data_IF_469725437558
#
_entry.id   IF_469725437558
#
_cell.length_a   1.000
_cell.length_b   1.000
_cell.length_c   1.000
_cell.angle_alpha   90.00
_cell.angle_beta   90.00
_cell.angle_gamma   90.00
#
_symmetry.space_group_name_H-M   'P 1'
#
loop_
_entity.id
_entity.type
_entity.pdbx_description
1 polymer ?
#
# COMPACT_ATOMS: atom_id res chain seq x y z
N UNK A 1 -23.88 14.21 -6.33
CA UNK A 1 -22.98 13.33 -6.98
C UNK A 1 -21.84 12.55 -5.61
N UNK A 2 -21.44 11.88 -5.21
CA UNK A 2 -20.68 11.35 -4.31
C UNK A 2 -19.79 10.47 -4.54
N UNK A 3 -18.22 11.26 -3.52
CA UNK A 3 -17.03 11.09 -3.70
C UNK A 3 -16.45 10.07 -2.96
N UNK A 4 -15.55 9.47 -2.80
CA UNK A 4 -15.07 8.58 -2.20
C UNK A 4 -14.19 9.82 -1.46
N UNK A 5 -14.21 9.66 0.24
CA UNK A 5 -13.29 10.33 1.05
C UNK A 5 -11.60 9.48 1.37
N UNK A 6 -10.64 9.64 0.99
CA UNK A 6 -9.31 8.84 1.16
C UNK A 6 -9.66 8.35 2.61
N UNK A 7 -9.38 6.69 3.17
CA UNK A 7 -8.87 6.85 4.52
C UNK A 7 -7.51 7.17 4.68
N UNK A 8 -6.32 7.21 3.57
CA UNK A 8 -5.08 7.75 3.97
C UNK A 8 -3.98 6.77 4.24
N UNK A 9 -3.13 7.06 5.49
CA UNK A 9 -2.12 6.45 6.82
C UNK A 9 -2.56 6.46 7.82
N UNK A 10 -2.47 5.65 8.88
CA UNK A 10 -2.99 5.83 9.83
C UNK A 10 -2.85 6.61 10.85
N UNK A 11 -3.79 6.95 11.64
CA UNK A 11 -4.01 8.08 12.63
C UNK A 11 -2.54 8.04 13.11
N UNK A 12 -1.78 9.71 13.28
CA UNK A 12 -0.76 9.40 14.26
C UNK A 12 -0.81 9.16 15.54
N UNK A 13 -1.94 8.92 16.40
CA UNK A 13 -2.24 8.25 17.72
C UNK A 13 -1.56 7.16 17.87
N UNK A 14 -1.37 6.66 16.60
CA UNK A 14 -0.98 5.03 16.78
C UNK A 14 -0.24 5.18 15.56
N UNK A 15 1.24 3.93 16.47
CA UNK A 15 2.71 4.33 16.41
C UNK A 15 3.37 4.05 14.77
N UNK A 16 1.84 3.05 13.64
CA UNK A 16 2.31 3.12 12.35
C UNK A 16 1.62 3.84 11.11
N UNK A 17 1.05 4.83 12.27
CA UNK A 17 0.84 6.12 11.32
C UNK A 17 1.85 7.76 11.75
N UNK A 18 2.93 7.80 12.24
CA UNK A 18 3.88 8.49 12.26
C UNK A 18 4.20 8.91 11.17
N UNK A 19 4.32 10.47 10.83
CA UNK A 19 3.79 11.31 9.41
C UNK A 19 5.45 11.29 9.81
N UNK A 20 6.58 11.48 11.14
CA UNK A 20 7.50 12.05 10.56
C UNK A 20 8.33 11.30 9.98
N UNK A 21 8.13 9.38 10.04
CA UNK A 21 8.62 8.52 9.11
C UNK A 21 8.14 8.55 7.94
N UNK A 22 7.48 8.46 7.40
CA UNK A 22 6.87 8.77 6.50
C UNK A 22 7.59 9.68 5.45
N UNK A 23 7.68 11.44 6.22
CA UNK A 23 8.73 12.50 5.75
C UNK A 23 9.69 11.68 5.49
N UNK A 24 10.36 11.40 6.67
CA UNK A 24 11.82 10.70 6.35
C UNK A 24 12.27 9.72 5.41
N UNK A 25 11.16 9.01 4.94
CA UNK A 25 11.85 7.76 4.10
C UNK A 25 11.43 8.27 2.21
N UNK A 26 10.25 9.49 2.41
CA UNK A 26 10.21 10.26 1.36
C UNK A 26 11.13 10.99 0.87
N UNK A 27 12.21 11.73 1.71
CA UNK A 27 13.28 12.53 1.31
C UNK A 27 14.73 11.31 1.01
N UNK A 28 14.83 9.79 1.61
CA UNK A 28 15.22 9.58 1.29
C UNK A 28 15.73 9.26 -0.17
N UNK A 29 15.12 9.13 -1.20
CA UNK A 29 14.74 9.05 -2.58
C UNK A 29 15.30 8.03 -2.95
N UNK A 30 14.62 6.83 -2.79
CA UNK A 30 15.69 5.28 -2.99
C UNK A 30 15.07 5.19 -4.16
N UNK A 31 16.24 4.23 -5.17
CA UNK A 31 16.38 3.67 -5.98
C UNK A 31 14.82 2.48 -5.90
N UNK A 32 14.85 2.28 -7.21
CA UNK A 32 13.75 1.22 -7.59
C UNK A 32 14.26 -0.44 -8.11
N UNK A 33 14.24 -1.19 -6.84
CA UNK A 33 15.21 -2.40 -7.44
C UNK A 33 14.21 -3.85 -7.21
N UNK A 34 13.28 -3.51 -6.85
CA UNK A 34 11.85 -4.64 -6.67
C UNK A 34 10.79 -4.46 -7.42
N UNK A 35 10.73 -5.38 -8.19
CA UNK A 35 9.20 -5.06 -9.17
C UNK A 35 8.08 -4.93 -8.55
N UNK A 36 7.85 -5.99 -7.30
CA UNK A 36 6.65 -5.37 -6.76
C UNK A 36 7.21 -5.95 -5.21
N UNK A 37 5.86 -5.67 -4.64
CA UNK A 37 5.98 -5.68 -3.06
C UNK A 37 4.74 -6.72 -2.08
N UNK A 38 4.81 -6.99 -1.35
CA UNK A 38 3.63 -7.37 -1.22
C UNK A 38 4.33 -8.28 0.88
N UNK A 39 3.51 -7.27 1.66
CA UNK A 39 3.51 -7.74 2.69
C UNK A 39 2.79 -7.07 3.46
N UNK A 40 1.60 -7.92 3.73
CA UNK A 40 0.33 -7.53 4.98
C UNK A 40 0.13 -9.24 5.68
N UNK A 41 -0.89 -8.44 6.88
CA UNK A 41 -1.06 -9.50 7.87
C UNK A 41 -2.10 -9.75 7.53
N UNK A 42 -2.32 -11.43 7.43
CA UNK A 42 -3.49 -12.21 6.96
C UNK A 42 -4.79 -12.01 7.97
N UNK A 43 -4.21 -12.26 8.85
CA UNK A 43 -5.59 -12.31 9.81
C UNK A 43 -6.64 -10.71 10.39
N UNK A 44 -6.48 -9.73 9.42
CA UNK A 44 -7.32 -8.60 9.26
C UNK A 44 -7.77 -8.69 8.40
N UNK A 45 -7.90 -9.32 7.36
CA UNK A 45 -8.90 -10.19 6.56
C UNK A 45 -8.22 -11.64 6.00
N UNK A 46 -8.61 -12.86 6.50
CA UNK A 46 -8.18 -13.80 6.24
C UNK A 46 -8.99 -14.28 4.84
N UNK A 47 -10.14 -14.18 4.52
CA UNK A 47 -10.49 -14.54 3.13
C UNK A 47 -9.85 -14.20 1.92
N UNK A 48 -10.25 -12.11 1.94
CA UNK A 48 -9.46 -11.88 1.22
C UNK A 48 -8.05 -11.69 0.71
N UNK A 49 -6.87 -11.75 2.04
CA UNK A 49 -5.36 -11.85 2.07
C UNK A 49 -5.26 -13.35 1.55
N UNK A 50 -5.92 -14.72 2.23
CA UNK A 50 -5.53 -15.52 1.49
C UNK A 50 -5.64 -16.17 0.33
N UNK A 51 -7.22 -15.32 -0.30
CA UNK A 51 -6.84 -15.56 -1.69
C UNK A 51 -5.89 -14.49 -2.47
N UNK A 52 -5.39 -13.65 -2.04
CA UNK A 52 -4.50 -13.07 -2.48
C UNK A 52 -3.24 -13.72 -3.01
N UNK A 53 -2.78 -13.73 -1.80
CA UNK A 53 -1.57 -15.22 -1.53
C UNK A 53 -1.83 -16.48 -2.72
N UNK A 54 -2.28 -16.72 -2.58
CA UNK A 54 -3.09 -18.03 -3.05
C UNK A 54 -2.79 -17.68 -4.82
N UNK A 55 -3.60 -17.08 -5.62
CA UNK A 55 -3.37 -16.37 -6.67
C UNK A 55 -2.47 -15.84 -6.93
N UNK A 56 -1.52 -15.01 -6.37
CA UNK A 56 -0.37 -14.36 -7.05
C UNK A 56 0.67 -15.59 -6.90
N UNK A 57 0.47 -16.98 -6.49
CA UNK A 57 1.35 -17.77 -6.32
C UNK A 57 2.97 -17.31 -5.38
N UNK A 58 2.50 -16.40 -4.34
CA UNK A 58 3.77 -16.16 -3.04
C UNK A 58 3.04 -16.48 -1.97
N UNK A 59 3.91 -17.23 -1.28
CA UNK A 59 4.20 -17.18 0.31
C UNK A 59 3.58 -16.15 0.95
N UNK A 60 2.85 -15.98 2.01
CA UNK A 60 2.48 -15.25 2.85
C UNK A 60 4.07 -15.24 4.25
N UNK A 61 4.53 -13.77 4.11
CA UNK A 61 5.26 -13.64 5.42
C UNK A 61 4.76 -14.39 6.73
N UNK A 62 5.55 -15.49 7.33
CA UNK A 62 5.09 -15.90 8.44
C UNK A 62 5.12 -15.04 10.17
N UNK A 63 5.88 -13.82 9.56
CA UNK A 63 6.84 -13.24 11.29
C UNK A 63 5.43 -12.10 11.00
N UNK A 64 4.57 -11.94 10.77
CA UNK A 64 3.99 -10.92 11.86
C UNK A 64 2.91 -11.22 12.97
N UNK A 65 3.74 -10.78 14.18
CA UNK A 65 3.70 -11.15 15.26
C UNK A 65 1.77 -10.86 15.83
N UNK A 66 1.19 -12.05 16.42
CA UNK A 66 -0.02 -11.51 17.24
C UNK A 66 0.20 -10.71 18.23
N UNK A 67 0.33 -9.91 18.44
CA UNK A 67 0.84 -8.69 19.39
C UNK A 67 -0.10 -9.19 20.40
N UNK A 68 0.37 -9.30 21.47
CA UNK A 68 -0.09 -9.73 22.76
C UNK A 68 -0.24 -8.31 23.89
N UNK A 69 0.23 -7.07 23.27
CA UNK A 69 -0.34 -5.99 23.85
C UNK A 69 -0.20 -5.15 22.77
N UNK A 70 -0.75 -3.80 23.51
CA UNK A 70 -0.19 -2.40 22.63
C UNK A 70 0.98 -2.33 22.71
N UNK A 71 1.86 -2.60 23.66
CA UNK A 71 3.02 -1.87 23.75
C UNK A 71 3.85 -3.19 23.05
N UNK A 72 3.79 -4.12 22.55
CA UNK A 72 4.04 -5.01 22.02
C UNK A 72 4.16 -5.02 20.28
N UNK A 73 3.24 -4.30 20.40
CA UNK A 73 2.81 -3.76 18.85
C UNK A 73 3.74 -2.40 18.75
N UNK A 74 3.67 -1.55 19.50
CA UNK A 74 4.55 -0.24 19.29
C UNK A 74 5.97 -0.48 19.24
N UNK A 75 6.47 -1.62 20.13
CA UNK A 75 7.36 -1.84 19.58
C UNK A 75 7.89 -2.68 18.61
N UNK A 76 6.99 -3.85 18.22
CA UNK A 76 7.05 -4.07 16.75
C UNK A 76 7.21 -3.20 15.62
N UNK A 77 6.62 -2.17 16.01
CA UNK A 77 6.03 -1.04 14.97
C UNK A 77 7.26 -0.34 14.51
N UNK A 78 7.65 -0.47 16.05
CA UNK A 78 8.88 0.81 16.30
C UNK A 78 10.05 0.42 15.66
N UNK A 79 10.42 -0.91 15.64
CA UNK A 79 11.62 -1.84 14.83
C UNK A 79 11.72 -2.01 13.35
N UNK A 80 9.84 -2.09 13.03
CA UNK A 80 10.05 -2.39 11.54
C UNK A 80 9.87 -1.80 10.46
N UNK A 81 9.01 -0.78 10.83
CA UNK A 81 8.20 0.17 9.84
C UNK A 81 9.04 1.15 9.25
N UNK A 82 10.33 1.68 9.47
CA UNK A 82 11.34 1.83 8.47
C UNK A 82 11.53 1.40 7.36
N UNK A 83 11.95 0.22 7.78
CA UNK A 83 12.06 -1.05 6.54
C UNK A 83 11.25 -1.06 5.78
N UNK A 84 9.82 -1.50 6.59
CA UNK A 84 9.02 -2.01 5.80
C UNK A 84 8.75 -0.55 4.34
N UNK A 85 8.73 0.92 5.20
CA UNK A 85 7.99 2.06 3.88
C UNK A 85 9.70 1.98 3.07
N UNK A 86 10.70 1.41 3.57
CA UNK A 86 12.01 1.52 2.58
C UNK A 86 11.54 0.09 1.46
N UNK A 87 10.93 -0.71 1.96
CA UNK A 87 11.04 -1.36 1.06
C UNK A 87 9.63 -1.43 -0.15
N UNK A 88 8.63 -0.88 0.70
CA UNK A 88 7.48 -0.20 -0.39
C UNK A 88 8.58 0.97 -1.55
N UNK A 89 8.99 1.65 -1.00
CA UNK A 89 9.55 2.85 -1.86
C UNK A 89 10.70 2.14 -2.89
N UNK A 90 11.47 1.32 -2.66
CA UNK A 90 12.19 0.20 -3.48
C UNK A 90 11.70 -0.15 -4.25
N UNK A 91 10.19 -0.43 -4.58
CA UNK A 91 9.19 -1.05 -5.53
C UNK A 91 8.61 -0.39 -6.26
N UNK A 92 8.79 -0.47 -7.66
CA UNK A 92 7.84 -0.26 -8.85
C UNK A 92 6.26 -0.78 -8.50
N UNK A 93 6.04 -1.51 -8.12
CA UNK A 93 3.80 -1.54 -7.33
C UNK A 93 4.14 -2.39 -6.36
N UNK A 94 2.96 -1.70 -5.56
CA UNK A 94 2.86 -2.94 -4.18
C UNK A 94 1.57 -3.53 -4.04
N UNK A 95 1.32 -4.39 -3.80
CA UNK A 95 -0.31 -5.35 -3.26
C UNK A 95 -0.63 -4.99 -2.34
N UNK A 96 -1.89 -4.17 -2.38
CA UNK A 96 -2.43 -3.80 -1.47
C UNK A 96 -3.90 -4.53 -1.51
N UNK A 97 -4.49 -5.90 -1.15
CA UNK A 97 -5.47 -6.22 -1.11
C UNK A 97 -6.50 -5.97 0.25
N UNK A 98 -7.50 -5.74 0.45
CA UNK A 98 -8.42 -5.68 1.18
C UNK A 98 -7.98 -6.16 2.84
N UNK A 99 -8.32 -5.09 3.75
CA UNK A 99 -7.78 -5.23 5.04
C UNK A 99 -9.19 -5.07 5.44
N UNK A 100 -9.47 -4.69 6.78
CA UNK A 100 -10.53 -4.75 7.43
C UNK A 100 -11.29 -4.20 6.97
N UNK A 101 -11.10 -3.01 5.42
CA UNK A 101 -12.22 -2.33 4.63
C UNK A 101 -11.48 -2.38 3.45
N UNK A 102 -12.20 -1.75 2.21
CA UNK A 102 -12.05 -1.91 1.03
C UNK A 102 -10.25 -1.22 0.58
N UNK A 103 -11.04 0.40 1.40
CA UNK A 103 -9.76 1.29 1.21
C UNK A 103 -8.75 1.03 2.56
N UNK A 104 -7.43 0.89 2.19
CA UNK A 104 -6.70 0.02 2.53
C UNK A 104 -5.47 1.42 3.25
N UNK A 105 -4.96 1.26 4.12
CA UNK A 105 -3.81 2.31 4.55
C UNK A 105 -2.75 1.95 3.26
N UNK A 106 -2.10 0.83 3.36
CA UNK A 106 -1.06 0.26 2.55
C UNK A 106 -1.48 0.99 0.77
N UNK A 107 -2.74 1.27 0.66
CA UNK A 107 -2.87 2.05 -0.52
C UNK A 107 -2.24 3.03 -0.66
N UNK A 108 -2.28 4.03 0.25
CA UNK A 108 -1.85 5.50 0.44
C UNK A 108 -0.29 5.35 1.07
N UNK A 109 -0.02 4.59 1.74
CA UNK A 109 1.47 4.09 1.99
C UNK A 109 2.13 4.15 0.91
N UNK A 110 2.21 2.93 -0.15
CA UNK A 110 2.50 2.89 -1.49
C UNK A 110 2.52 4.36 -2.47
N UNK A 111 1.31 5.03 -2.51
CA UNK A 111 1.03 6.10 -3.27
C UNK A 111 2.37 7.51 -2.80
N UNK A 112 2.31 7.65 -1.24
CA UNK A 112 3.46 8.04 -0.44
C UNK A 112 4.61 7.47 -1.09
N UNK A 113 5.42 6.37 -0.77
CA UNK A 113 6.37 5.84 -1.17
C UNK A 113 6.80 5.92 -2.62
N UNK A 114 5.92 6.76 -3.27
CA UNK A 114 5.68 6.33 -5.08
C UNK A 114 5.93 4.93 -5.56
N UNK A 115 5.12 4.48 -5.23
CA UNK A 115 4.97 2.69 -5.54
C UNK A 115 3.19 2.27 -5.97
N UNK A 116 3.14 1.86 -7.23
CA UNK A 116 1.72 1.71 -7.70
C UNK A 116 1.27 0.84 -6.81
N UNK A 117 0.06 1.31 -5.84
CA UNK A 117 -0.90 -0.27 -5.53
C UNK A 117 -1.64 -0.97 -6.83
N UNK A 118 -1.89 -2.17 -6.31
CA UNK A 118 -3.06 -2.87 -6.95
C UNK A 118 -4.12 -3.59 -6.17
N UNK A 119 -4.55 -2.70 -6.41
CA UNK A 119 -5.80 -3.53 -5.62
C UNK A 119 -7.10 -3.97 -6.15
N UNK A 120 -7.96 -4.65 -5.54
CA UNK A 120 -9.33 -5.42 -5.99
C UNK A 120 -10.48 -4.25 -6.51
N UNK A 121 -11.36 -4.81 -7.07
CA UNK A 121 -11.98 -3.47 -7.77
C UNK A 121 -13.29 -3.06 -6.75
N UNK A 122 -13.45 -2.03 -6.47
CA UNK A 122 -14.52 -1.02 -5.81
C UNK A 122 -14.83 0.17 -6.18
N UNK A 123 -16.18 0.80 -5.61
CA UNK A 123 -16.45 1.86 -6.34
C UNK A 123 -15.54 2.57 -5.73
N UNK A 124 -14.89 3.11 -5.31
CA UNK A 124 -13.87 3.95 -4.65
C UNK A 124 -12.58 4.09 -4.92
N UNK A 125 -11.84 3.23 -5.47
CA UNK A 125 -10.62 2.82 -6.45
C UNK A 125 -11.12 3.10 -8.03
N UNK A 126 -12.32 2.69 -8.27
CA UNK A 126 -12.39 3.58 -9.56
C UNK A 126 -12.52 4.87 -9.89
N UNK A 127 -13.11 5.39 -8.27
CA UNK A 127 -13.07 7.48 -8.46
C UNK A 127 -11.65 7.52 -8.22
N UNK A 128 -10.85 7.14 -7.18
CA UNK A 128 -9.77 7.45 -7.63
C UNK A 128 -8.97 7.16 -8.33
N UNK A 129 -8.69 6.43 -9.51
CA UNK A 129 -8.36 6.47 -10.78
C UNK A 129 -8.97 7.24 -11.90
N UNK A 130 -10.26 7.58 -11.49
CA UNK A 130 -11.11 8.80 -12.33
C UNK A 130 -10.38 10.37 -12.24
N UNK A 131 -9.85 10.34 -10.64
CA UNK A 131 -9.24 11.83 -9.93
C UNK A 131 -7.84 11.74 -10.28
N UNK A 132 -6.99 10.78 -11.34
CA UNK A 132 -5.89 10.30 -11.65
C UNK A 132 -5.11 10.23 -10.63
N UNK A 133 -5.49 9.77 -9.82
CA UNK A 133 -4.21 8.70 -8.43
C UNK A 133 -4.03 7.14 -9.44
N UNK A 134 -3.15 7.51 -9.25
CA UNK A 134 -1.63 5.86 -10.18
C UNK A 134 -2.04 4.28 -9.03
N UNK A 135 -3.62 3.79 -9.35
CA UNK A 135 -3.65 2.76 -8.92
C UNK A 135 -4.28 1.78 -10.34
N UNK A 136 -3.83 0.20 -9.99
CA UNK A 136 -3.95 -0.31 -11.06
C UNK A 136 -5.10 -1.51 -9.88
N UNK A 137 -6.13 -1.68 -11.07
CA UNK A 137 -7.37 -2.15 -10.17
C UNK A 137 -7.45 -3.10 -11.17
N UNK A 138 -7.49 -4.44 -10.61
CA UNK A 138 -8.22 -6.03 -10.86
C UNK A 138 -9.64 -6.90 -10.66
N UNK A 139 -10.12 -7.43 -11.22
CA UNK A 139 -11.34 -8.00 -11.07
C UNK A 139 -11.15 -9.28 -10.45
N UNK A 140 -10.07 -9.93 -10.58
CA UNK A 140 -9.72 -10.84 -9.51
C UNK A 140 -8.45 -11.01 -9.89
N UNK A 141 -7.68 -11.44 -8.68
CA UNK A 141 -5.92 -11.51 -8.20
C UNK A 141 -5.04 -12.88 -9.35
N UNK A 142 -6.46 -13.57 -9.87
CA UNK A 142 -5.84 -14.44 -11.12
C UNK A 142 -5.13 -13.15 -12.58
N UNK A 143 -5.36 -12.31 -12.51
CA UNK A 143 -5.51 -11.17 -13.53
C UNK A 143 -3.86 -10.56 -13.07
N UNK A 144 -3.39 -10.47 -12.14
CA UNK A 144 -2.12 -10.25 -11.82
C UNK A 144 -1.21 -10.75 -13.19
N UNK A 145 -0.95 -12.19 -13.01
CA UNK A 145 0.04 -12.72 -13.75
C UNK A 145 -0.47 -12.50 -15.42
N UNK A 146 -1.51 -11.40 -15.72
CA UNK A 146 -1.43 -10.75 -17.22
C UNK A 146 -1.07 -9.53 -17.20
N UNK A 147 -0.33 -8.90 -16.40
CA UNK A 147 -0.09 -7.70 -16.40
C UNK A 147 1.63 -7.47 -16.94
N UNK A 148 1.60 -6.92 -17.49
CA UNK A 148 3.06 -6.63 -17.96
C UNK A 148 3.89 -5.64 -16.87
N UNK A 149 4.10 -5.87 -15.99
CA UNK A 149 4.82 -5.37 -14.62
C UNK A 149 6.04 -5.28 -15.40
N UNK A 150 6.81 -3.87 -15.68
CA UNK A 150 7.51 -3.34 -15.87
C UNK A 150 8.10 -1.76 -15.99
N UNK A 151 9.36 -1.15 -16.07
CA UNK A 151 9.51 -0.08 -15.06
C UNK A 151 8.66 1.13 -16.58
N UNK A 152 8.68 0.47 -17.65
CA UNK A 152 7.73 1.78 -18.88
C UNK A 152 6.68 1.59 -18.44
N UNK A 153 5.67 0.59 -17.91
CA UNK A 153 4.46 0.47 -17.58
C UNK A 153 4.25 1.19 -16.34
N UNK A 154 5.42 1.41 -15.36
CA UNK A 154 5.34 2.02 -14.34
C UNK A 154 5.63 3.51 -14.19
N UNK A 155 6.43 3.77 -15.54
CA UNK A 155 6.61 5.64 -15.51
C UNK A 155 5.01 6.03 -16.41
N UNK A 156 4.22 5.08 -17.14
CA UNK A 156 3.19 5.67 -18.26
C UNK A 156 2.01 5.74 -17.14
N UNK A 157 2.03 5.54 -15.87
CA UNK A 157 1.05 5.58 -15.22
C UNK A 157 1.25 6.58 -13.84
N UNK A 158 2.42 6.74 -13.62
CA UNK A 158 2.92 8.03 -12.77
C UNK A 158 3.32 9.01 -13.55
N UNK A 159 3.57 8.98 -14.74
CA UNK A 159 4.23 10.64 -15.70
C UNK A 159 2.79 11.68 -14.99
N UNK A 160 1.61 11.54 -15.02
CA UNK A 160 0.78 12.67 -14.98
C UNK A 160 0.70 12.83 -13.17
N UNK A 161 0.97 11.89 -12.42
CA UNK A 161 0.43 12.31 -11.07
C UNK A 161 1.51 13.10 -10.34
N UNK A 162 1.42 14.24 -9.63
CA UNK A 162 1.44 15.49 -8.70
C UNK A 162 1.99 14.86 -7.80
N UNK A 163 2.76 13.73 -6.92
CA UNK A 163 2.84 13.46 -5.38
C UNK A 163 2.54 14.49 -4.46
N UNK A 164 3.07 15.79 -4.69
CA UNK A 164 2.79 17.18 -4.06
C UNK A 164 1.05 17.62 -3.92
N UNK A 165 0.52 16.73 -4.53
CA UNK A 165 -1.06 16.66 -4.63
C UNK A 165 -1.83 16.04 -3.22
N UNK A 166 -0.72 14.74 -3.07
CA UNK A 166 -1.10 14.48 -1.33
C UNK A 166 -0.54 15.23 -0.30
N UNK A 167 -1.37 15.55 0.55
CA UNK A 167 -0.99 16.18 1.92
C UNK A 167 -1.37 14.91 2.97
N UNK A 168 -0.29 15.10 3.95
CA UNK A 168 -0.64 14.44 5.15
C UNK A 168 -1.75 15.34 6.02
N UNK A 169 -2.03 16.95 5.59
CA UNK A 169 -3.10 17.55 5.98
C UNK A 169 -4.81 16.76 5.97
N UNK A 170 -4.86 15.84 5.39
CA UNK A 170 -6.47 15.49 4.88
C UNK A 170 -6.80 14.47 5.74
N UNK A 171 -5.80 13.91 6.05
CA UNK A 171 -6.04 12.82 7.19
C UNK A 171 -5.62 12.82 8.87
N UNK A 172 -5.82 14.29 9.03
CA UNK A 172 -5.96 14.67 10.84
C UNK A 172 -7.28 13.99 11.89
#
# INVERSE_FOLDING_TARGET
KVSPIPIGIANPKWSHGNQERFEKIMKENNEKNMLYYANFNISTNPPARLDCYKKLGIKPDTEYPNAASIKDHDDFVNRTQDNYLRNISNSYFTISPDGNGKDCHKTWEALYMKSIPIVKRWYGAERFKKLGIPIIILDDWSEFHDLDLCEDFYASIWKDFKISSLNFKFFK
#
